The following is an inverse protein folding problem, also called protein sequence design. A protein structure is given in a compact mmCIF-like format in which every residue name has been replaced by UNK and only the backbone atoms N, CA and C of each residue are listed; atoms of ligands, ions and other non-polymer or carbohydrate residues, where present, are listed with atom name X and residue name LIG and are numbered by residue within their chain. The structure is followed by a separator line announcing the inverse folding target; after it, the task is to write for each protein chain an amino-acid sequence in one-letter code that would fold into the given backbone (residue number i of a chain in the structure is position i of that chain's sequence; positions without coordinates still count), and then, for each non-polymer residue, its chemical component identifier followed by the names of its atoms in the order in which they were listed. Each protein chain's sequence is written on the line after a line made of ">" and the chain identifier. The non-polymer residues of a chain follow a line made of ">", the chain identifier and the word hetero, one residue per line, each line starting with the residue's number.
data_IF_070968532180
#
_entry.id   IF_070968532180
#
_cell.length_a   1.000
_cell.length_b   1.000
_cell.length_c   1.000
_cell.angle_alpha   90.00
_cell.angle_beta   90.00
_cell.angle_gamma   90.00
#
_symmetry.space_group_name_H-M   'P 1'
#
loop_
_entity.id
_entity.type
_entity.pdbx_description
1 polymer ?
#
# COMPACT_ATOMS: atom_id res chain seq x y z
N UNK A 1 -10.70 -65.09 28.67
CA UNK A 1 -9.47 -65.43 28.25
C UNK A 1 -9.06 -64.17 27.02
N UNK A 2 -9.04 -62.79 27.55
CA UNK A 2 -8.71 -61.38 26.84
C UNK A 2 -7.11 -61.68 26.12
N UNK A 3 -6.78 -61.57 24.87
CA UNK A 3 -5.91 -61.50 23.88
C UNK A 3 -5.62 -60.50 23.69
N UNK A 4 -4.87 -59.95 24.34
CA UNK A 4 -3.64 -58.92 24.28
C UNK A 4 -2.89 -58.85 23.71
N UNK A 5 -3.05 -58.91 22.31
CA UNK A 5 -2.08 -58.68 20.66
C UNK A 5 -1.17 -57.53 21.22
N UNK A 6 -0.47 -57.43 21.83
CA UNK A 6 0.44 -56.41 21.78
C UNK A 6 1.23 -55.96 20.31
N UNK A 7 1.04 -54.55 20.53
CA UNK A 7 1.66 -53.62 18.71
C UNK A 7 2.63 -54.50 18.15
N UNK A 8 2.43 -54.67 16.99
CA UNK A 8 3.59 -55.51 16.28
C UNK A 8 4.84 -54.02 16.05
N UNK A 9 5.91 -54.19 16.14
CA UNK A 9 7.06 -53.20 15.71
C UNK A 9 6.52 -52.91 13.99
N UNK A 10 6.33 -53.43 13.36
CA UNK A 10 5.48 -52.97 11.52
C UNK A 10 4.54 -52.61 11.79
N UNK A 11 3.44 -52.56 12.97
CA UNK A 11 2.34 -51.44 12.62
C UNK A 11 2.55 -49.87 13.06
N UNK A 12 3.48 -49.94 14.12
CA UNK A 12 4.17 -48.77 14.85
C UNK A 12 5.25 -47.86 13.62
N UNK A 13 5.85 -48.68 12.66
CA UNK A 13 6.31 -48.23 11.52
C UNK A 13 5.34 -47.58 10.38
N UNK A 14 4.54 -48.54 10.23
CA UNK A 14 3.80 -47.81 9.32
C UNK A 14 2.98 -46.77 9.63
N UNK A 15 2.30 -46.83 10.95
CA UNK A 15 1.62 -45.61 11.78
C UNK A 15 2.64 -44.46 11.36
N UNK A 16 3.93 -44.58 11.60
CA UNK A 16 4.59 -43.23 11.70
C UNK A 16 4.96 -42.97 10.37
N UNK A 17 5.35 -43.73 9.25
CA UNK A 17 5.37 -43.25 7.76
C UNK A 17 4.16 -42.77 7.61
N UNK A 18 3.24 -43.51 8.10
CA UNK A 18 1.38 -42.64 7.48
C UNK A 18 1.73 -41.03 8.23
N UNK A 19 2.07 -41.15 9.46
CA UNK A 19 1.92 -39.59 10.00
C UNK A 19 2.94 -38.95 9.29
N UNK A 20 4.13 -39.22 9.06
CA UNK A 20 5.21 -38.32 8.38
C UNK A 20 4.51 -37.61 7.18
N UNK A 21 3.98 -38.50 5.94
CA UNK A 21 3.78 -38.33 4.97
C UNK A 21 2.66 -37.45 5.21
N UNK A 22 1.73 -38.08 5.99
CA UNK A 22 0.66 -36.23 6.62
C UNK A 22 1.11 -35.13 6.96
N UNK A 23 1.99 -35.21 7.88
CA UNK A 23 2.53 -33.96 8.03
C UNK A 23 3.54 -33.38 6.34
N UNK A 24 4.29 -34.08 6.14
CA UNK A 24 4.89 -33.45 4.67
C UNK A 24 3.82 -33.03 3.79
N UNK A 25 2.68 -33.40 3.74
CA UNK A 25 1.88 -33.16 2.99
C UNK A 25 1.32 -31.73 3.43
N UNK A 26 1.18 -31.42 4.38
CA UNK A 26 0.67 -30.29 5.25
C UNK A 26 0.91 -29.39 5.37
N UNK A 27 2.74 -29.29 5.85
CA UNK A 27 3.62 -28.26 5.93
C UNK A 27 3.53 -26.84 4.62
N UNK A 28 3.70 -27.68 3.22
CA UNK A 28 3.77 -26.54 1.80
C UNK A 28 2.34 -26.12 2.24
N UNK A 29 1.23 -26.31 2.44
CA UNK A 29 0.35 -25.61 2.51
C UNK A 29 0.25 -24.33 3.41
N UNK A 30 0.56 -24.86 5.09
CA UNK A 30 1.12 -23.93 5.36
C UNK A 30 2.07 -22.70 5.65
N UNK A 31 3.43 -22.41 4.40
CA UNK A 31 4.09 -22.22 3.97
C UNK A 31 3.43 -21.00 2.90
N UNK A 32 2.52 -22.41 2.22
CA UNK A 32 1.63 -21.17 0.94
C UNK A 32 0.74 -19.83 1.71
N UNK A 33 0.11 -20.42 2.68
CA UNK A 33 -0.56 -19.87 3.60
C UNK A 33 0.20 -18.39 4.29
N UNK A 34 1.65 -18.73 4.89
CA UNK A 34 1.93 -17.26 5.33
C UNK A 34 2.22 -16.66 4.26
N UNK A 35 3.01 -17.00 3.43
CA UNK A 35 3.53 -16.32 2.33
C UNK A 35 2.56 -15.28 1.81
N UNK A 36 1.51 -15.90 1.83
CA UNK A 36 -0.04 -15.16 1.10
C UNK A 36 -0.15 -13.64 2.17
N UNK A 37 0.21 -14.15 3.23
CA UNK A 37 -0.07 -13.36 4.32
C UNK A 37 0.34 -11.94 4.20
N UNK A 38 2.06 -12.62 4.32
CA UNK A 38 3.04 -11.62 4.12
C UNK A 38 3.03 -10.80 3.29
N UNK A 39 2.98 -11.16 2.03
CA UNK A 39 1.98 -10.33 0.59
C UNK A 39 1.12 -9.46 0.71
N UNK A 40 -0.43 -9.79 1.89
CA UNK A 40 -0.92 -9.12 1.78
C UNK A 40 -0.78 -7.92 3.05
N UNK A 41 -0.09 -8.09 3.42
CA UNK A 41 0.31 -7.19 5.04
C UNK A 41 1.28 -6.22 4.01
N UNK A 42 2.31 -6.49 2.63
CA UNK A 42 3.17 -5.64 2.80
C UNK A 42 2.27 -4.45 2.29
N UNK A 43 1.38 -4.65 1.28
CA UNK A 43 0.25 -4.21 0.32
C UNK A 43 -0.53 -3.36 1.07
N UNK A 44 -1.29 -3.79 2.83
CA UNK A 44 -1.45 -3.18 3.85
C UNK A 44 -0.65 -1.80 4.12
N UNK A 45 0.27 -2.28 4.43
CA UNK A 45 1.09 -1.07 4.75
C UNK A 45 1.55 -0.10 3.97
N UNK A 46 2.03 0.06 2.95
CA UNK A 46 1.59 0.26 1.70
C UNK A 46 0.60 1.08 0.84
N UNK A 47 -1.13 0.71 1.41
CA UNK A 47 -1.95 1.15 0.76
C UNK A 47 -2.04 2.64 1.55
N UNK A 48 -1.95 2.16 3.44
CA UNK A 48 -2.22 3.01 4.39
C UNK A 48 -0.77 4.15 4.05
N UNK A 49 0.57 3.93 3.74
CA UNK A 49 1.45 4.67 3.57
C UNK A 49 0.62 6.04 2.33
N UNK A 50 0.82 5.29 0.92
CA UNK A 50 -0.13 6.31 0.57
C UNK A 50 -1.49 6.86 0.89
N UNK A 51 -2.59 6.54 1.89
CA UNK A 51 -3.63 7.28 2.03
C UNK A 51 -3.11 8.87 2.86
N UNK A 52 -2.26 8.49 3.92
CA UNK A 52 -1.53 9.54 4.67
C UNK A 52 -0.89 10.52 3.53
N UNK A 53 -0.12 10.15 2.75
CA UNK A 53 0.77 11.09 2.03
C UNK A 53 -0.23 11.92 1.03
N UNK A 54 -1.30 11.32 0.42
CA UNK A 54 -2.25 11.57 -0.16
C UNK A 54 -2.78 12.95 0.56
N UNK A 55 -3.17 12.48 1.70
CA UNK A 55 -4.32 13.86 2.77
C UNK A 55 -3.43 14.56 3.20
N UNK A 56 -2.05 14.45 3.10
CA UNK A 56 -1.39 15.56 3.61
C UNK A 56 -0.80 16.57 2.28
N UNK A 57 -0.69 16.03 0.95
CA UNK A 57 -0.67 16.64 0.04
C UNK A 57 -2.06 17.55 -0.59
N UNK A 58 -3.10 17.02 -0.16
CA UNK A 58 -4.45 17.42 -0.56
C UNK A 58 -4.83 18.43 0.06
N UNK A 59 -3.84 18.86 1.06
CA UNK A 59 -3.89 20.38 2.07
C UNK A 59 -3.26 21.48 0.72
N UNK A 60 -2.43 21.16 0.28
CA UNK A 60 -1.29 22.15 -0.53
C UNK A 60 -2.33 22.27 -1.59
N UNK A 61 -2.33 23.68 -1.95
CA UNK A 61 -2.71 24.67 -2.99
C UNK A 61 -1.73 24.06 -4.24
N UNK A 62 -1.94 23.38 -4.98
CA UNK A 62 -0.64 23.01 -6.33
C UNK A 62 -0.46 24.41 -6.90
N UNK A 63 -1.36 25.45 -7.26
CA UNK A 63 -1.21 26.73 -7.98
C UNK A 63 -0.33 27.90 -7.14
N UNK A 64 -0.30 27.30 -6.04
CA UNK A 64 1.06 27.83 -5.28
C UNK A 64 2.37 26.96 -5.01
N UNK A 65 2.42 26.07 -4.78
CA UNK A 65 3.24 25.14 -4.72
C UNK A 65 3.21 23.56 -5.53
N UNK A 66 3.65 24.12 -6.89
CA UNK A 66 3.73 22.88 -7.94
C UNK A 66 4.66 21.64 -7.23
N UNK A 67 5.28 21.32 -6.30
CA UNK A 67 6.33 20.34 -5.78
C UNK A 67 6.63 20.39 -4.40
N UNK A 68 7.05 19.35 -4.09
CA UNK A 68 7.54 19.28 -2.75
C UNK A 68 8.00 17.35 -2.19
N UNK A 69 8.57 17.77 -1.40
CA UNK A 69 9.21 16.08 -0.52
C UNK A 69 8.55 16.23 0.86
N UNK A 70 8.91 14.80 1.43
CA UNK A 70 7.87 14.83 3.05
C UNK A 70 8.65 13.42 3.37
N UNK A 71 8.24 13.06 4.24
CA UNK A 71 8.41 11.64 4.82
C UNK A 71 7.15 11.31 5.42
N UNK A 72 7.06 10.03 5.71
CA UNK A 72 5.86 9.36 6.48
C UNK A 72 6.46 8.11 7.13
N UNK A 73 6.64 7.84 8.29
CA UNK A 73 7.62 6.46 8.99
C UNK A 73 8.96 6.48 7.94
N UNK A 74 9.06 5.27 7.47
CA UNK A 74 10.19 4.91 6.44
C UNK A 74 10.31 5.27 5.18
N UNK A 75 9.50 5.89 4.89
CA UNK A 75 9.02 6.03 3.25
C UNK A 75 9.14 7.71 3.18
N UNK A 76 10.19 8.04 2.25
CA UNK A 76 10.30 9.64 1.42
C UNK A 76 9.49 9.45 0.36
N UNK A 77 8.85 10.80 0.26
CA UNK A 77 7.96 10.83 -1.17
C UNK A 77 8.46 12.38 -1.37
N UNK A 78 8.19 12.16 -2.59
CA UNK A 78 8.53 13.42 -3.52
C UNK A 78 7.66 13.91 -4.55
N UNK A 79 6.26 14.97 -4.59
CA UNK A 79 5.68 14.76 -5.27
C UNK A 79 5.50 16.00 -6.22
N UNK A 80 5.22 16.08 -7.42
CA UNK A 80 4.67 17.42 -8.46
C UNK A 80 3.44 17.56 -9.28
N UNK A 81 2.84 18.71 -9.07
CA UNK A 81 2.18 19.36 -9.27
C UNK A 81 2.03 19.67 -10.83
N UNK A 82 1.01 19.45 -12.12
CA UNK A 82 1.18 19.50 -13.20
C UNK A 82 -0.46 20.24 -13.48
N UNK A 83 0.19 21.73 -14.03
CA UNK A 83 -1.65 22.29 -14.61
C UNK A 83 -2.29 21.51 -15.92
N UNK A 84 -3.74 20.87 -15.51
CA UNK A 84 -3.82 20.04 -16.63
C UNK A 84 -5.41 20.87 -17.04
N UNK A 85 -5.69 21.89 -16.82
CA UNK A 85 -6.61 22.34 -17.05
C UNK A 85 -6.71 24.23 -17.04
N UNK A 86 -7.16 24.98 -17.90
CA UNK A 86 -6.69 26.42 -18.01
C UNK A 86 -7.89 26.95 -16.67
N UNK A 87 -7.34 28.30 -15.89
CA UNK A 87 -8.09 29.02 -15.33
C UNK A 87 -9.28 28.82 -15.65
N UNK A 88 -10.30 28.46 -14.84
CA UNK A 88 -11.76 29.36 -15.11
C UNK A 88 -12.38 30.08 -14.00
N UNK A 89 -12.59 31.17 -13.92
CA UNK A 89 -13.06 32.28 -12.68
C UNK A 89 -14.78 31.45 -12.10
N UNK A 90 -14.69 31.50 -10.81
CA UNK A 90 -15.58 30.80 -10.30
C UNK A 90 -16.95 32.58 -10.03
N UNK A 91 -17.72 32.19 -10.21
CA UNK A 91 -18.35 33.73 -9.81
C UNK A 91 -19.13 32.77 -8.87
N UNK A 92 -18.89 33.16 -7.69
CA UNK A 92 -19.71 33.10 -6.47
C UNK A 92 -20.29 34.34 -6.61
N UNK A 93 -22.06 34.06 -6.30
CA UNK A 93 -23.08 34.92 -6.19
C UNK A 93 -22.90 35.66 -4.42
N UNK A 94 -22.46 35.29 -3.99
CA UNK A 94 -22.49 36.34 -2.39
C UNK A 94 -20.35 36.89 -2.28
N UNK A 95 -19.74 36.44 -3.11
CA UNK A 95 -18.29 37.02 -2.43
C UNK A 95 -17.67 37.91 -3.32
N UNK A 96 -17.12 39.15 -2.99
CA UNK A 96 -16.54 40.30 -3.79
C UNK A 96 -15.26 39.29 -4.32
N UNK A 97 -14.68 38.15 -3.85
CA UNK A 97 -13.21 37.91 -4.29
C UNK A 97 -13.45 37.07 -5.40
N UNK A 98 -12.60 36.99 -6.40
CA UNK A 98 -12.93 36.42 -7.99
C UNK A 98 -11.50 35.41 -7.89
N UNK A 99 -11.63 34.07 -7.83
CA UNK A 99 -10.88 32.90 -7.57
C UNK A 99 -10.65 32.54 -8.91
N UNK A 100 -9.83 32.30 -9.47
CA UNK A 100 -9.27 31.22 -10.76
C UNK A 100 -9.17 29.92 -9.86
N UNK A 101 -9.89 29.13 -10.46
CA UNK A 101 -9.40 27.79 -10.14
C UNK A 101 -9.11 27.01 -11.56
N UNK A 102 -7.93 26.01 -11.27
CA UNK A 102 -7.57 24.88 -12.73
C UNK A 102 -7.14 23.41 -11.74
N UNK A 103 -7.08 22.69 -12.75
CA UNK A 103 -7.28 21.47 -12.33
C UNK A 103 -5.79 20.94 -12.42
N UNK A 104 -5.15 20.20 -11.42
CA UNK A 104 -4.17 19.58 -11.96
C UNK A 104 -3.69 18.61 -11.56
N UNK A 105 -3.02 17.71 -12.09
CA UNK A 105 -2.38 16.27 -11.96
C UNK A 105 -1.18 16.14 -11.18
N UNK A 106 -1.46 15.44 -9.80
CA UNK A 106 -0.13 15.42 -8.59
C UNK A 106 0.66 13.90 -9.06
N UNK A 107 1.84 14.11 -9.71
CA UNK A 107 2.39 12.64 -9.21
C UNK A 107 3.05 12.28 -8.26
N UNK A 108 2.68 11.21 -7.48
CA UNK A 108 3.51 11.32 -5.85
C UNK A 108 4.47 10.40 -6.53
N UNK A 109 6.13 9.99 -5.93
CA UNK A 109 7.19 9.03 -6.13
C UNK A 109 7.54 8.77 -4.50
N UNK A 110 7.23 7.61 -4.49
CA UNK A 110 7.74 7.05 -2.64
C UNK A 110 9.20 6.48 -2.95
N UNK A 111 9.68 6.64 -1.92
CA UNK A 111 10.92 5.97 -1.79
C UNK A 111 11.08 5.02 -0.03
N UNK A 112 11.49 4.27 -0.34
CA UNK A 112 12.17 3.53 0.74
C UNK A 112 13.21 4.87 1.36
N UNK A 113 13.57 4.96 3.32
CA UNK A 113 14.60 5.59 3.53
C UNK A 113 15.77 5.28 2.69
N UNK A 114 16.85 6.29 2.90
CA UNK A 114 18.15 5.82 1.93
C UNK A 114 18.28 5.63 0.78
N UNK A 115 16.95 5.39 0.04
CA UNK A 115 16.91 4.81 -1.60
C UNK A 115 17.19 5.54 -2.51
N UNK A 116 17.82 5.51 -3.30
CA UNK A 116 17.20 7.12 -4.85
C UNK A 116 16.03 5.91 -5.54
N UNK A 117 15.53 4.81 -5.42
CA UNK A 117 15.04 4.21 -6.72
C UNK A 117 13.59 4.20 -5.89
N UNK A 118 12.38 4.98 -6.88
CA UNK A 118 11.00 4.63 -6.55
C UNK A 118 10.36 3.43 -6.12
N UNK A 119 10.18 3.11 -4.66
CA UNK A 119 9.34 1.95 -4.55
C UNK A 119 8.17 1.61 -4.82
N UNK A 120 7.19 3.06 -5.05
CA UNK A 120 5.74 2.93 -5.83
C UNK A 120 5.86 4.09 -6.12
N UNK A 121 4.39 4.70 -6.96
CA UNK A 121 3.62 5.88 -7.26
C UNK A 121 2.49 5.80 -7.73
N UNK A 122 2.17 6.99 -7.51
CA UNK A 122 0.70 7.03 -7.78
C UNK A 122 0.69 8.52 -8.47
N UNK A 123 -0.75 9.05 -8.66
CA UNK A 123 -1.09 10.05 -9.24
C UNK A 123 -2.85 10.31 -8.77
N UNK A 124 -3.38 11.63 -8.78
CA UNK A 124 -4.33 12.17 -8.12
C UNK A 124 -4.62 13.51 -8.99
N UNK A 125 -6.01 13.91 -9.18
CA UNK A 125 -6.25 15.48 -9.44
C UNK A 125 -6.85 15.90 -8.75
N UNK A 126 -6.16 17.35 -8.55
CA UNK A 126 -6.50 18.28 -7.56
C UNK A 126 -6.65 19.39 -7.87
N UNK A 127 -7.69 20.60 -7.26
CA UNK A 127 -7.95 21.72 -7.61
C UNK A 127 -6.81 22.50 -7.00
N UNK A 128 -6.54 23.65 -7.53
CA UNK A 128 -5.85 24.78 -7.75
C UNK A 128 -6.13 26.34 -7.37
N UNK A 129 -5.83 26.82 -7.05
CA UNK A 129 -6.13 28.36 -6.51
C UNK A 129 -5.54 29.35 -6.87
N UNK A 130 -6.41 30.83 -7.54
CA UNK A 130 -4.96 31.87 -6.84
C UNK A 130 -6.64 32.80 -7.03
N UNK A 131 -6.09 34.11 -6.39
CA UNK A 131 -6.46 35.50 -6.53
C UNK A 131 -6.22 36.10 -7.68
#
# INVERSE_FOLDING_TARGET
>A
MRNSKGFGLIEVLVASVVLVSLLAAVLPLFDAGQNQLAKAEKVAVMLSAKKRIYHRIAEVNPAEQSSGKGHDGHWEYRWQARRISDFRQQHSREALVRYQVALYQINVSIYPNESQQALDQFRFKHLGWKK
#
